data_IF_797003850401
#
_entry.id   IF_797003850401
#
_cell.length_a   1.000
_cell.length_b   1.000
_cell.length_c   1.000
_cell.angle_alpha   90.00
_cell.angle_beta   90.00
_cell.angle_gamma   90.00
#
_symmetry.space_group_name_H-M   'P 1'
#
loop_
_entity.id
_entity.type
_entity.pdbx_description
1 polymer ?
#
# COMPACT_ATOMS: atom_id res chain seq x y z
N UNK A 1 48.65 2.40 22.95
CA UNK A 1 48.13 3.72 22.23
C UNK A 1 46.93 2.43 21.78
N UNK A 2 45.92 2.66 21.86
CA UNK A 2 44.42 2.21 21.15
C UNK A 2 43.88 3.63 20.67
N UNK A 3 43.54 2.93 19.69
CA UNK A 3 42.40 3.78 18.88
C UNK A 3 41.29 3.51 19.02
N UNK A 4 40.51 4.55 18.70
CA UNK A 4 39.30 4.52 19.14
C UNK A 4 38.13 3.73 18.04
N UNK A 5 37.40 2.94 18.10
CA UNK A 5 36.61 2.41 17.40
C UNK A 5 35.51 3.49 16.69
N UNK A 6 35.54 4.02 15.84
CA UNK A 6 34.46 5.00 15.18
C UNK A 6 33.13 3.51 14.49
N UNK A 7 32.09 4.06 15.74
CA UNK A 7 30.92 2.70 15.86
C UNK A 7 29.79 4.05 14.33
N UNK A 8 30.15 3.51 12.98
CA UNK A 8 29.58 3.85 12.49
C UNK A 8 27.50 3.47 12.70
N UNK A 9 27.20 4.53 13.13
CA UNK A 9 25.58 4.49 13.54
C UNK A 9 24.96 3.36 11.63
N UNK A 10 25.04 2.56 11.29
CA UNK A 10 24.69 1.75 10.20
C UNK A 10 23.28 2.05 10.21
N UNK A 11 22.23 3.32 9.97
CA UNK A 11 20.79 3.41 10.46
C UNK A 11 20.23 2.32 9.14
N UNK A 12 20.10 0.88 9.60
CA UNK A 12 19.63 -0.45 8.85
C UNK A 12 18.46 0.03 8.03
N UNK A 13 18.41 0.12 6.52
CA UNK A 13 17.32 0.54 5.77
C UNK A 13 15.61 -0.34 6.18
N UNK A 14 16.12 -1.13 7.14
CA UNK A 14 14.49 -2.03 7.50
C UNK A 14 13.68 -0.91 8.36
N UNK A 15 13.87 0.10 8.88
CA UNK A 15 13.47 0.98 9.47
C UNK A 15 12.63 1.83 9.04
N UNK A 16 12.35 1.80 7.41
CA UNK A 16 11.53 2.31 6.72
C UNK A 16 10.93 1.48 6.62
N UNK A 17 10.56 0.01 6.57
CA UNK A 17 9.98 -0.95 5.90
C UNK A 17 8.36 -0.77 6.54
N UNK A 18 8.74 -0.55 8.26
CA UNK A 18 8.01 -1.22 9.59
C UNK A 18 6.65 -0.21 9.91
N UNK A 19 7.25 0.88 10.26
CA UNK A 19 6.69 1.60 11.47
C UNK A 19 6.41 2.83 10.47
N UNK A 20 7.26 3.67 9.78
CA UNK A 20 6.92 4.76 9.07
C UNK A 20 5.50 4.58 8.06
N UNK A 21 6.34 3.92 7.38
CA UNK A 21 5.42 3.77 5.94
C UNK A 21 3.93 2.89 6.07
N UNK A 22 3.73 2.34 7.46
CA UNK A 22 2.57 1.77 8.40
C UNK A 22 1.75 3.20 8.93
N UNK A 23 2.51 3.77 9.38
CA UNK A 23 1.59 5.07 9.81
C UNK A 23 1.06 5.54 8.73
N UNK A 24 1.56 5.98 7.72
CA UNK A 24 0.86 6.60 6.33
C UNK A 24 0.15 5.81 6.04
N UNK A 25 0.51 4.76 5.40
CA UNK A 25 -0.68 4.14 4.64
C UNK A 25 -2.25 3.94 5.93
N UNK A 26 -1.95 3.73 6.79
CA UNK A 26 -2.94 3.96 8.28
C UNK A 26 -3.78 4.87 8.16
N UNK A 27 -3.30 6.01 8.08
CA UNK A 27 -3.57 7.66 7.41
C UNK A 27 -4.34 7.30 6.86
N UNK A 28 -3.64 7.60 5.43
CA UNK A 28 -4.58 7.21 3.96
C UNK A 28 -5.57 6.75 3.92
N UNK A 29 -5.60 5.32 4.48
CA UNK A 29 -6.76 4.60 4.81
C UNK A 29 -8.13 5.13 5.58
N UNK A 30 -7.59 6.04 6.34
CA UNK A 30 -8.53 6.64 7.32
C UNK A 30 -9.02 5.68 8.69
N UNK A 31 -8.83 6.93 9.86
CA UNK A 31 -9.27 6.43 11.08
C UNK A 31 -10.31 5.75 11.32
N UNK A 32 -11.44 5.34 10.33
CA UNK A 32 -12.95 4.30 10.69
C UNK A 32 -12.12 3.44 9.68
N UNK A 33 -11.97 2.71 9.05
CA UNK A 33 -11.20 1.70 8.33
C UNK A 33 -10.38 1.13 8.88
N UNK A 34 -9.06 1.77 9.60
CA UNK A 34 -8.57 1.32 10.32
C UNK A 34 -8.48 0.58 11.28
N UNK A 35 -9.63 1.18 11.90
CA UNK A 35 -10.52 0.70 13.39
C UNK A 35 -11.51 -0.46 12.60
N UNK A 36 -11.74 -0.40 11.46
CA UNK A 36 -12.45 -2.16 11.50
C UNK A 36 -11.45 -3.07 11.07
N UNK A 37 -10.10 -2.79 10.32
CA UNK A 37 -8.73 -3.49 9.71
C UNK A 37 -8.37 -4.11 11.73
N UNK A 38 -8.55 -3.44 12.30
CA UNK A 38 -7.92 -3.43 14.21
C UNK A 38 -8.41 -4.32 14.74
N UNK A 39 -9.38 -5.19 14.25
CA UNK A 39 -9.78 -6.16 14.73
C UNK A 39 -9.10 -7.55 14.59
N UNK A 40 -8.47 -7.74 13.69
CA UNK A 40 -7.82 -9.00 13.00
C UNK A 40 -6.01 -8.68 12.52
N UNK A 41 -5.46 -7.38 12.21
CA UNK A 41 -4.41 -8.07 11.40
C UNK A 41 -3.14 -6.87 11.67
N UNK A 42 -3.97 -5.48 12.96
CA UNK A 42 -3.18 -4.55 12.64
C UNK A 42 -2.31 -3.99 13.61
N UNK A 43 -1.57 -4.99 14.25
CA UNK A 43 -0.67 -4.96 15.30
C UNK A 43 0.59 -4.99 14.10
N UNK A 44 0.44 -5.06 13.17
CA UNK A 44 2.20 -5.16 11.98
C UNK A 44 2.06 -4.05 11.38
N UNK A 45 1.20 -3.01 11.23
CA UNK A 45 1.48 -1.91 10.02
C UNK A 45 0.39 -1.81 9.40
N UNK A 46 0.36 -1.19 8.43
CA UNK A 46 -0.55 -1.26 7.35
C UNK A 46 0.01 -1.40 6.12
N UNK A 47 1.41 -1.58 5.47
CA UNK A 47 1.76 -2.55 4.27
C UNK A 47 1.69 -4.29 4.81
N UNK A 48 1.50 -4.45 6.37
CA UNK A 48 1.61 -5.60 6.31
C UNK A 48 0.46 -6.09 6.32
N UNK A 49 -0.93 -5.52 6.52
CA UNK A 49 -2.17 -5.60 6.78
C UNK A 49 -2.58 -5.84 4.93
N UNK A 50 -2.42 -5.00 4.01
CA UNK A 50 -2.37 -4.74 2.56
C UNK A 50 -1.46 -6.43 1.93
N UNK A 51 -0.24 -6.45 2.30
CA UNK A 51 0.31 -7.83 1.77
C UNK A 51 -0.36 -9.12 2.41
N UNK A 52 -1.24 -9.07 3.35
CA UNK A 52 -2.03 -10.21 3.66
C UNK A 52 -3.32 -10.26 2.91
N UNK A 53 -3.91 -9.53 2.84
CA UNK A 53 -4.96 -9.21 2.30
C UNK A 53 -5.25 -9.65 0.92
N UNK A 54 -3.97 -8.90 0.43
CA UNK A 54 -3.54 -9.06 -0.92
C UNK A 54 -2.88 -11.04 -1.49
N UNK A 55 -2.08 -11.28 -0.33
CA UNK A 55 -1.91 -12.52 0.22
C UNK A 55 -3.12 -13.26 -0.41
N UNK A 56 -4.03 -13.42 0.54
CA UNK A 56 -5.08 -13.96 0.86
C UNK A 56 -6.01 -14.05 -0.78
N UNK A 57 -6.01 -13.04 -1.21
CA UNK A 57 -6.74 -12.95 -2.35
C UNK A 57 -6.14 -13.66 -3.89
N UNK A 58 -4.75 -13.24 -3.52
CA UNK A 58 -4.16 -14.37 -4.72
C UNK A 58 -4.41 -15.46 -4.82
N UNK A 59 -4.30 -15.95 -3.08
CA UNK A 59 -4.47 -17.30 -3.34
C UNK A 59 -5.47 -17.99 -3.60
N UNK A 60 -6.83 -17.52 -2.93
CA UNK A 60 -7.86 -18.01 -3.49
C UNK A 60 -8.42 -17.92 -5.56
N UNK A 61 -8.01 -16.48 -5.49
CA UNK A 61 -7.78 -17.13 -6.95
C UNK A 61 -7.38 -18.15 -7.73
N UNK A 62 -5.83 -18.17 -7.26
CA UNK A 62 -5.37 -19.59 -7.98
C UNK A 62 -5.87 -20.75 -7.42
N UNK A 63 -6.31 -20.91 -6.50
CA UNK A 63 -7.17 -22.06 -5.95
C UNK A 63 -8.40 -22.32 -6.59
N UNK A 64 -9.12 -21.66 -7.56
CA UNK A 64 -9.92 -21.59 -8.50
C UNK A 64 -11.09 -21.44 -7.41
N UNK A 65 -10.99 -20.58 -6.20
CA UNK A 65 -12.62 -20.31 -5.66
C UNK A 65 -13.31 -19.45 -5.91
N UNK A 66 -14.19 -19.81 -6.17
CA UNK A 66 -15.53 -18.96 -5.81
C UNK A 66 -15.36 -17.40 -5.22
N UNK A 67 -16.09 -16.30 -6.14
CA UNK A 67 -15.52 -15.05 -4.69
C UNK A 67 -16.13 -14.74 -3.42
N UNK A 68 -17.52 -15.76 -4.08
CA UNK A 68 -18.58 -15.86 -2.79
C UNK A 68 -18.38 -17.02 -1.53
N UNK A 69 -17.27 -17.59 -1.51
CA UNK A 69 -16.70 -18.75 -0.75
C UNK A 69 -15.45 -18.50 -0.26
N UNK A 70 -14.69 -17.19 -0.71
CA UNK A 70 -13.84 -17.01 -0.86
C UNK A 70 -13.08 -16.91 0.78
N UNK A 71 -12.20 -17.28 1.20
CA UNK A 71 -11.96 -17.18 2.63
C UNK A 71 -11.20 -15.97 3.03
N UNK A 72 -11.62 -15.34 4.00
CA UNK A 72 -10.82 -14.06 4.74
C UNK A 72 -9.65 -13.79 4.93
N UNK A 73 -9.15 -12.70 5.02
CA UNK A 73 -7.49 -12.73 5.23
C UNK A 73 -7.46 -12.54 7.25
N UNK A 74 -6.31 -13.26 7.57
CA UNK A 74 -5.92 -13.38 8.99
C UNK A 74 -4.74 -12.76 9.23
N UNK A 75 -4.66 -12.40 10.15
CA UNK A 75 -3.40 -12.73 11.11
C UNK A 75 -2.09 -13.76 10.40
N UNK A 76 -2.37 -14.85 9.96
CA UNK A 76 -1.78 -15.60 9.82
C UNK A 76 -1.25 -15.66 8.15
N UNK A 77 -1.70 -14.61 7.51
CA UNK A 77 -1.78 -14.52 6.43
C UNK A 77 -1.13 -13.28 6.16
N UNK A 78 -0.20 -12.67 7.32
CA UNK A 78 0.57 -11.53 6.91
C UNK A 78 2.44 -12.26 6.41
N UNK A 79 2.36 -11.66 5.26
CA UNK A 79 3.89 -12.05 4.51
C UNK A 79 4.91 -11.82 5.53
N UNK A 80 6.02 -12.58 5.51
CA UNK A 80 7.17 -12.76 5.69
C UNK A 80 7.69 -11.40 4.93
N UNK A 81 8.70 -10.51 5.51
CA UNK A 81 9.26 -9.36 5.04
C UNK A 81 10.58 -9.97 3.84
N UNK A 82 10.69 -9.49 2.86
CA UNK A 82 10.90 -9.77 1.36
C UNK A 82 10.41 -10.81 1.06
N UNK A 83 9.12 -11.57 1.31
CA UNK A 83 8.32 -12.25 0.27
C UNK A 83 7.88 -11.78 -1.07
N UNK A 84 7.33 -12.18 -1.96
CA UNK A 84 6.72 -11.64 -2.93
C UNK A 84 5.60 -10.66 -2.52
N UNK A 85 4.76 -10.82 -1.21
CA UNK A 85 3.67 -10.15 -1.00
C UNK A 85 4.41 -9.33 0.29
N UNK A 86 5.46 -9.24 0.41
CA UNK A 86 6.10 -8.19 1.61
C UNK A 86 7.52 -7.99 1.05
N UNK A 87 7.58 -7.44 -0.35
CA UNK A 87 9.02 -7.15 -0.69
C UNK A 87 9.76 -5.76 -0.27
N UNK A 88 10.95 -5.74 -0.24
CA UNK A 88 11.64 -4.55 0.35
C UNK A 88 11.71 -3.31 -1.08
N UNK A 89 11.50 -3.94 -2.20
CA UNK A 89 12.06 -2.70 -3.28
C UNK A 89 11.00 -3.11 -4.28
N UNK A 90 10.45 -1.89 -4.79
CA UNK A 90 9.72 -2.18 -5.95
C UNK A 90 10.69 -2.06 -7.10
N UNK A 91 10.20 -2.48 -8.25
CA UNK A 91 10.95 -2.45 -9.51
C UNK A 91 12.00 -1.30 -9.97
N UNK A 92 12.05 -0.08 -9.18
CA UNK A 92 12.21 1.46 -9.18
C UNK A 92 13.92 1.18 -8.58
N UNK A 93 13.99 0.05 -6.98
CA UNK A 93 14.98 -0.08 -6.38
C UNK A 93 14.91 0.09 -5.35
N UNK A 94 13.58 1.19 -5.41
CA UNK A 94 13.23 2.16 -3.93
C UNK A 94 12.46 1.27 -3.18
N UNK A 95 12.14 1.34 -1.79
CA UNK A 95 11.57 0.55 -1.08
C UNK A 95 10.18 1.02 -1.04
N UNK A 96 9.26 -0.62 -1.32
CA UNK A 96 8.13 -0.74 -2.46
C UNK A 96 7.01 -0.28 -0.69
N UNK A 97 6.91 0.29 0.00
CA UNK A 97 6.36 0.72 1.01
C UNK A 97 5.84 2.41 0.62
N UNK A 98 7.11 2.60 -0.56
CA UNK A 98 7.25 4.06 -1.61
C UNK A 98 5.82 4.00 -2.40
N UNK A 99 5.80 3.04 -3.18
CA UNK A 99 4.84 2.44 -4.35
C UNK A 99 3.39 2.51 -3.80
N UNK A 100 3.49 2.22 -2.68
CA UNK A 100 1.98 1.59 -2.10
C UNK A 100 1.86 3.40 -1.78
N UNK A 101 2.53 4.13 -1.02
CA UNK A 101 2.21 5.50 -0.79
C UNK A 101 1.72 5.99 -1.86
N UNK A 102 2.22 6.18 -2.86
CA UNK A 102 2.12 6.48 -4.33
C UNK A 102 0.78 6.43 -5.10
N UNK A 103 0.78 4.99 -4.80
CA UNK A 103 -0.31 4.43 -5.92
C UNK A 103 -1.57 4.94 -4.83
N UNK A 104 -1.67 4.96 -3.55
CA UNK A 104 -2.93 5.43 -2.61
C UNK A 104 -3.25 6.92 -3.01
N UNK A 105 -2.36 7.77 -2.99
CA UNK A 105 -2.48 9.37 -3.39
C UNK A 105 -2.47 9.44 -4.89
N UNK A 106 -2.21 8.44 -5.66
CA UNK A 106 -3.01 8.78 -7.03
C UNK A 106 -4.46 8.17 -6.81
N UNK A 107 -4.65 8.10 -6.47
CA UNK A 107 -5.91 6.90 -6.38
C UNK A 107 -7.03 7.89 -5.58
N UNK A 108 -6.64 8.50 -4.43
CA UNK A 108 -7.48 10.31 -3.68
C UNK A 108 -7.11 10.88 -5.17
N UNK A 109 -6.23 11.07 -5.28
CA UNK A 109 -6.31 12.01 -6.35
C UNK A 109 -7.60 11.91 -7.68
N UNK A 110 -7.86 10.56 -7.97
CA UNK A 110 -8.94 10.34 -9.18
C UNK A 110 -10.08 11.06 -9.13
N UNK A 111 -10.91 11.85 -8.53
CA UNK A 111 -11.79 12.98 -8.70
C UNK A 111 -11.18 14.40 -8.90
N UNK A 112 -9.39 14.51 -8.68
CA UNK A 112 -9.22 16.03 -9.04
C UNK A 112 -8.71 16.33 -7.82
N UNK A 113 -8.87 16.27 -6.23
CA UNK A 113 -9.14 16.66 -5.14
C UNK A 113 -8.59 16.16 -3.98
N UNK A 114 -7.01 16.32 -3.06
CA UNK A 114 -6.97 15.82 -1.97
C UNK A 114 -6.97 17.23 -1.22
N UNK A 115 -8.06 17.59 -0.81
CA UNK A 115 -8.42 18.96 0.28
C UNK A 115 -7.41 19.21 0.87
N UNK A 116 -6.86 20.62 1.45
CA UNK A 116 -5.97 20.85 2.36
C UNK A 116 -6.09 20.17 3.28
N UNK A 117 -7.02 19.76 4.04
CA UNK A 117 -7.31 18.99 5.54
C UNK A 117 -6.56 17.76 5.19
N UNK A 118 -7.07 16.91 4.30
CA UNK A 118 -6.31 16.06 3.91
C UNK A 118 -4.86 15.94 3.71
N UNK A 119 -4.29 16.99 3.34
CA UNK A 119 -3.24 17.27 2.63
C UNK A 119 -1.94 17.70 4.06
N UNK A 120 -2.37 17.93 5.57
CA UNK A 120 -2.29 18.76 6.29
C UNK A 120 -1.91 17.05 7.17
N UNK A 121 -3.02 16.32 7.13
CA UNK A 121 -3.56 15.39 8.25
C UNK A 121 -1.78 13.99 8.18
N UNK A 122 -1.97 14.17 5.97
CA UNK A 122 -0.09 13.46 5.57
C UNK A 122 0.61 14.31 6.12
N UNK A 123 0.85 15.29 6.07
CA UNK A 123 2.06 15.45 6.58
C UNK A 123 2.43 15.56 8.27
N UNK A 124 1.43 15.58 8.46
CA UNK A 124 1.15 15.58 10.01
C UNK A 124 1.74 14.08 10.85
N UNK A 125 1.10 13.08 10.18
CA UNK A 125 1.46 11.66 9.51
C UNK A 125 3.04 11.66 9.47
N UNK A 126 3.40 11.88 8.26
CA UNK A 126 4.70 11.90 8.07
C UNK A 126 5.61 12.60 9.19
N UNK A 127 5.58 13.25 9.72
CA UNK A 127 6.12 13.98 10.91
C UNK A 127 5.98 13.30 12.49
N UNK A 128 4.62 12.83 12.40
CA UNK A 128 4.95 11.58 13.73
C UNK A 128 5.61 10.12 12.89
N UNK A 129 5.91 9.92 11.80
CA UNK A 129 6.10 8.36 11.60
C UNK A 129 7.85 8.28 11.50
N UNK A 130 8.68 9.43 11.62
CA UNK A 130 10.03 9.66 11.88
C UNK A 130 10.61 9.52 10.86
N UNK A 131 9.72 9.67 9.34
CA UNK A 131 10.71 10.24 8.09
C UNK A 131 11.49 10.70 8.09
N UNK A 132 12.42 10.45 7.23
CA UNK A 132 13.59 11.54 7.12
C UNK A 132 13.47 12.82 5.87
N UNK A 133 13.89 13.92 5.65
CA UNK A 133 13.92 14.81 5.17
C UNK A 133 13.27 14.61 3.51
N UNK A 134 14.22 13.35 2.68
CA UNK A 134 14.18 13.05 1.69
C UNK A 134 12.56 12.05 1.49
N UNK A 135 12.30 11.57 2.38
CA UNK A 135 11.32 10.32 2.12
C UNK A 135 9.74 11.43 2.17
N UNK A 136 10.15 12.14 3.16
CA UNK A 136 9.34 13.82 3.41
C UNK A 136 8.99 14.40 2.26
N UNK A 137 10.13 14.81 1.58
CA UNK A 137 9.97 15.58 0.13
C UNK A 137 9.48 14.51 -1.18
N UNK A 138 9.74 13.12 -1.18
CA UNK A 138 9.08 12.17 -1.84
C UNK A 138 7.56 12.62 -2.07
N UNK A 139 6.93 12.19 -0.55
CA UNK A 139 5.74 12.41 -0.09
C UNK A 139 4.56 13.66 -0.56
N UNK A 140 5.57 14.67 -0.29
CA UNK A 140 5.55 16.08 -0.70
C UNK A 140 4.96 16.53 -2.49
N UNK A 141 6.21 15.46 -3.13
CA UNK A 141 5.88 15.74 -4.64
C UNK A 141 5.04 15.14 -5.06
N UNK A 142 4.77 13.79 -4.47
CA UNK A 142 3.83 12.80 -5.01
C UNK A 142 2.24 13.52 -4.92
N UNK A 143 2.15 14.11 -3.49
CA UNK A 143 0.78 15.37 -3.31
C UNK A 143 0.22 16.26 -4.84
N UNK A 144 1.41 16.85 -5.46
CA UNK A 144 1.09 17.57 -6.17
C UNK A 144 1.57 17.32 -7.81
N UNK A 145 2.30 16.28 -7.84
CA UNK A 145 2.29 15.49 -9.10
C UNK A 145 1.70 13.90 -9.06
N UNK A 146 0.49 13.33 -8.28
CA UNK A 146 0.25 12.20 -8.90
C UNK A 146 0.17 11.61 -9.52
N UNK A 147 1.09 10.28 -9.65
CA UNK A 147 1.38 8.96 -10.77
C UNK A 147 -0.13 8.74 -11.72
N UNK A 148 -0.11 8.54 -12.82
CA UNK A 148 -0.56 7.87 -13.51
C UNK A 148 -0.97 6.47 -13.43
N UNK A 149 -2.01 5.66 -13.60
CA UNK A 149 -1.97 4.65 -13.25
C UNK A 149 -0.86 3.18 -14.35
N UNK A 150 -0.42 4.31 -15.48
CA UNK A 150 0.66 3.76 -16.01
C UNK A 150 1.47 3.66 -15.81
N UNK A 151 2.31 4.95 -15.14
CA UNK A 151 3.08 5.10 -14.18
C UNK A 151 3.50 4.19 -12.74
N UNK A 152 2.31 4.13 -12.37
CA UNK A 152 2.03 3.19 -11.00
C UNK A 152 2.63 1.56 -11.41
N UNK A 153 2.06 1.26 -12.69
CA UNK A 153 2.36 -0.14 -13.00
C UNK A 153 3.42 -0.47 -13.33
N UNK A 154 4.23 0.53 -13.89
CA UNK A 154 5.78 0.16 -13.71
C UNK A 154 6.69 0.36 -12.49
N UNK A 155 5.91 0.63 -11.42
CA UNK A 155 6.04 0.08 -10.09
C UNK A 155 6.56 -1.30 -10.05
N UNK A 156 5.47 -2.32 -10.80
CA UNK A 156 5.40 -3.37 -10.36
C UNK A 156 6.70 -3.90 -10.68
N UNK A 157 7.25 -4.96 -10.44
CA UNK A 157 8.32 -6.14 -10.58
C UNK A 157 7.73 -7.31 -10.73
N UNK A 158 6.63 -7.74 -10.77
CA UNK A 158 5.89 -8.90 -10.69
C UNK A 158 4.48 -8.67 -10.31
N UNK A 159 3.49 -9.75 -10.21
CA UNK A 159 2.45 -9.68 -10.34
C UNK A 159 1.81 -9.84 -8.89
N UNK A 160 2.68 -10.44 -8.23
CA UNK A 160 2.19 -9.94 -7.02
C UNK A 160 2.52 -8.79 -6.13
N UNK A 161 3.47 -8.00 -6.47
CA UNK A 161 3.36 -6.44 -6.55
C UNK A 161 2.47 -5.25 -7.21
N UNK A 162 1.79 -6.08 -8.18
CA UNK A 162 1.01 -5.68 -9.19
C UNK A 162 -0.13 -5.81 -8.29
N UNK A 163 -1.13 -6.47 -7.79
CA UNK A 163 -1.70 -6.84 -6.60
C UNK A 163 -1.72 -5.95 -5.32
N UNK A 164 -0.77 -5.99 -4.78
CA UNK A 164 -0.42 -4.80 -3.80
C UNK A 164 -0.52 -3.36 -3.94
N UNK A 165 -0.75 -3.03 -5.03
CA UNK A 165 -0.68 -1.51 -5.50
C UNK A 165 -1.63 -1.55 -6.50
N UNK A 166 -2.15 -2.57 -6.71
CA UNK A 166 -4.03 -2.07 -6.73
C UNK A 166 -5.03 -2.16 -5.86
N UNK A 167 -4.48 -2.98 -4.86
CA UNK A 167 -5.29 -2.94 -3.58
C UNK A 167 -4.76 -1.69 -2.80
N UNK A 168 -3.71 -1.32 -2.80
CA UNK A 168 -3.18 0.25 -1.80
C UNK A 168 -4.26 1.13 -2.47
N UNK A 169 -4.42 1.37 -3.73
CA UNK A 169 -5.47 2.22 -4.40
C UNK A 169 -6.71 2.03 -4.11
N UNK A 170 -7.07 0.42 -3.82
CA UNK A 170 -8.41 0.32 -3.93
C UNK A 170 -9.06 0.42 -2.29
N UNK A 171 -8.22 0.73 -1.44
CA UNK A 171 -8.66 0.64 -0.17
C UNK A 171 -8.18 2.46 0.30
N UNK A 172 -7.53 2.85 -0.32
CA UNK A 172 -7.38 4.65 -0.08
C UNK A 172 -9.07 5.17 -0.66
N UNK A 173 -9.45 4.75 -1.55
CA UNK A 173 -10.93 5.11 -1.40
C UNK A 173 -11.94 4.24 -1.55
N UNK A 174 -13.24 5.31 -1.70
CA UNK A 174 -14.29 4.05 -1.37
C UNK A 174 -15.09 4.73 -2.89
N UNK A 175 -14.94 3.88 -3.82
CA UNK A 175 -14.99 3.96 -5.77
C UNK A 175 -17.09 4.36 -5.76
N UNK A 176 -17.49 5.16 -4.96
CA UNK A 176 -18.40 5.78 -5.70
C UNK A 176 -18.90 6.79 -6.42
N UNK A 177 -17.92 7.52 -6.96
CA UNK A 177 -17.91 8.33 -8.23
C UNK A 177 -17.25 7.92 -9.76
N UNK A 178 -17.53 8.03 -10.72
CA UNK A 178 -16.95 7.59 -11.42
C UNK A 178 -15.94 7.88 -11.77
N UNK A 179 -14.91 8.88 -11.44
CA UNK A 179 -13.92 8.82 -11.97
C UNK A 179 -12.80 7.49 -11.02
N UNK A 180 -13.21 7.88 -10.01
CA UNK A 180 -12.19 6.66 -9.02
C UNK A 180 -12.84 5.25 -9.66
N UNK A 181 -13.98 4.93 -10.05
CA UNK A 181 -14.15 3.59 -10.75
C UNK A 181 -13.51 3.68 -11.74
N UNK A 182 -13.43 4.45 -12.46
CA UNK A 182 -12.27 4.58 -14.06
C UNK A 182 -10.95 4.30 -14.06
N UNK A 183 -10.27 5.34 -12.80
CA UNK A 183 -9.45 5.34 -12.15
C UNK A 183 -8.53 3.35 -11.91
N UNK A 184 -9.43 3.41 -10.72
CA UNK A 184 -9.14 1.40 -10.62
C UNK A 184 -9.41 0.63 -11.30
N UNK A 185 -10.47 0.40 -12.90
CA UNK A 185 -10.55 -0.07 -14.48
C UNK A 185 -8.77 -0.14 -15.00
N UNK A 186 -8.82 1.54 -14.91
CA UNK A 186 -7.52 1.71 -15.57
C UNK A 186 -6.40 1.25 -15.29
N UNK A 187 -5.64 1.21 -13.73
CA UNK A 187 -4.81 0.93 -13.15
C UNK A 187 -4.92 -0.94 -13.13
N UNK A 188 -5.86 -1.29 -13.34
CA UNK A 188 -6.01 -3.11 -13.21
C UNK A 188 -5.70 -3.00 -14.36
N UNK A 189 -6.02 -2.38 -15.53
CA UNK A 189 -5.10 -2.84 -16.76
C UNK A 189 -3.89 -3.00 -17.18
N UNK A 190 -3.73 -1.73 -16.92
CA UNK A 190 -2.29 -1.33 -16.63
C UNK A 190 -1.01 -2.26 -16.04
N UNK A 191 -1.40 -2.67 -14.59
CA UNK A 191 -0.94 -3.85 -14.10
C UNK A 191 -1.35 -5.60 -14.14
N UNK A 192 -2.25 -5.01 -15.72
CA UNK A 192 -2.15 -6.52 -16.13
C UNK A 192 -2.84 -7.55 -15.19
N UNK A 193 -3.90 -7.49 -14.31
CA UNK A 193 -4.60 -8.33 -13.30
C UNK A 193 -5.50 -8.69 -14.29
N UNK A 194 -5.86 -10.10 -14.02
CA UNK A 194 -6.74 -10.70 -14.50
C UNK A 194 -8.29 -10.09 -13.75
N UNK A 195 -9.40 -10.34 -14.45
CA UNK A 195 -10.94 -9.53 -13.66
C UNK A 195 -11.56 -10.68 -12.67
N UNK A 196 -11.22 -11.61 -12.74
CA UNK A 196 -11.56 -12.57 -11.79
C UNK A 196 -10.22 -12.61 -10.59
N UNK A 197 -9.24 -12.08 -10.75
CA UNK A 197 -8.03 -11.73 -9.28
C UNK A 197 -8.53 -10.62 -8.84
N UNK A 198 -9.23 -9.53 -9.67
CA UNK A 198 -9.38 -8.26 -9.24
C UNK A 198 -10.87 -8.44 -8.23
N UNK A 199 -12.13 -9.27 -8.90
CA UNK A 199 -13.06 -9.74 -7.84
C UNK A 199 -12.93 -10.42 -7.08
N UNK A 200 -11.56 -11.09 -6.47
CA UNK A 200 -11.31 -11.41 -5.72
C UNK A 200 -10.66 -10.64 -4.57
N UNK A 201 -9.76 -9.58 -4.90
CA UNK A 201 -9.59 -8.46 -4.14
C UNK A 201 -10.61 -7.60 -3.79
N UNK A 202 -11.74 -7.41 -4.63
CA UNK A 202 -12.99 -6.15 -4.34
C UNK A 202 -13.60 -7.01 -3.32
N UNK A 203 -13.46 -8.60 -3.02
CA UNK A 203 -13.81 -8.95 -1.86
C UNK A 203 -13.71 -8.74 -0.43
N UNK A 204 -12.31 -9.56 -0.50
CA UNK A 204 -11.02 -8.87 0.60
C UNK A 204 -11.61 -7.76 1.35
N UNK A 205 -11.41 -6.94 0.61
CA UNK A 205 -11.98 -5.44 0.99
C UNK A 205 -13.07 -5.31 1.50
N UNK A 206 -14.60 -5.32 0.95
CA UNK A 206 -15.39 -5.66 1.53
C UNK A 206 -15.79 -6.17 2.59
N UNK A 207 -15.50 -7.24 2.66
CA UNK A 207 -15.08 -8.37 4.20
C UNK A 207 -14.19 -7.81 5.47
N UNK A 208 -13.56 -7.08 5.17
CA UNK A 208 -12.45 -6.82 6.04
C UNK A 208 -12.66 -4.88 6.61
N UNK A 209 -12.96 -4.17 5.77
CA UNK A 209 -12.95 -2.67 5.65
C UNK A 209 -14.58 -2.29 5.95
#
# INVERSE_FOLDING_TARGET
>A
RQSPASGGFGISSSALGGVAAGGLIGLLLGQKKVRKMAGGAIGYGGAAALGALAFRAYQNWQNGQQVGQATTATVADVPQEGSRFAPVNGADGRPFALALIQSMIAAAHADGHIGAEEQKQIFEAANRGGLDAEDKAFIFDALHNPLSPDQIAALAGNQEQATELYLAARVAIDPDQPDEKAFLQHLARWLNLADDLVSHLEAQVRQNL
#
